data_IF_385353636059
#
_entry.id   IF_385353636059
#
_cell.length_a   1.000
_cell.length_b   1.000
_cell.length_c   1.000
_cell.angle_alpha   90.00
_cell.angle_beta   90.00
_cell.angle_gamma   90.00
#
_symmetry.space_group_name_H-M   'P 1'
#
loop_
_entity.id
_entity.type
_entity.pdbx_description
1 polymer ?
#
# COMPACT_ATOMS: atom_id res chain seq x y z
N UNK A 1 0.01 -20.12 -2.56
CA UNK A 1 -0.51 -19.24 -3.72
C UNK A 1 0.45 -18.01 -3.85
N UNK A 2 0.77 -17.56 -4.71
CA UNK A 2 1.56 -16.27 -4.94
C UNK A 2 0.79 -15.77 -5.34
N UNK A 3 -0.71 -15.45 -6.36
CA UNK A 3 -1.46 -14.67 -6.37
C UNK A 3 -1.40 -13.30 -6.36
N UNK A 4 -1.38 -11.80 -6.63
CA UNK A 4 -1.88 -10.99 -5.98
C UNK A 4 -3.12 -10.75 -6.20
N UNK A 5 -4.17 -10.02 -5.05
CA UNK A 5 -5.04 -9.69 -5.48
C UNK A 5 -5.38 -8.21 -4.48
N UNK A 6 -6.65 -7.74 -4.93
CA UNK A 6 -7.01 -6.47 -4.37
C UNK A 6 -8.23 -6.77 -3.73
N UNK A 7 -8.81 -6.03 -2.55
CA UNK A 7 -9.99 -5.76 -2.13
C UNK A 7 -10.42 -4.44 -2.61
N UNK A 8 -12.19 -4.34 -3.03
CA UNK A 8 -12.74 -3.48 -3.22
C UNK A 8 -14.33 -3.30 -2.24
N UNK A 9 -13.91 -3.98 -1.34
CA UNK A 9 -15.02 -3.48 0.14
C UNK A 9 -15.91 -5.03 -0.70
N UNK A 10 -16.10 -5.70 -1.96
CA UNK A 10 -17.02 -6.07 -1.99
C UNK A 10 -16.64 -7.72 -2.77
N UNK A 11 -15.53 -7.64 -3.02
CA UNK A 11 -14.74 -8.75 -4.05
C UNK A 11 -13.30 -8.94 -3.83
N UNK A 12 -12.68 -10.16 -3.64
CA UNK A 12 -11.02 -10.42 -3.71
C UNK A 12 -10.86 -10.37 -5.87
N UNK A 13 -10.23 -9.14 -6.05
CA UNK A 13 -9.95 -9.36 -7.45
C UNK A 13 -8.26 -10.05 -7.76
N UNK A 14 -8.15 -11.07 -8.77
CA UNK A 14 -6.73 -11.25 -9.54
C UNK A 14 -6.12 -10.04 -9.88
N UNK A 15 -5.42 -9.73 -9.26
CA UNK A 15 -4.22 -8.81 -10.17
C UNK A 15 -3.31 -8.94 -10.19
N UNK A 16 -2.70 -9.34 -11.46
CA UNK A 16 -1.43 -9.69 -12.51
C UNK A 16 -0.30 -8.69 -12.58
N UNK A 17 0.31 -8.72 -11.49
CA UNK A 17 1.93 -7.56 -11.66
C UNK A 17 1.88 -7.15 -13.03
N UNK A 18 1.99 -5.72 -13.15
CA UNK A 18 2.94 -5.41 -14.29
C UNK A 18 4.04 -4.64 -13.98
N UNK A 19 5.54 -4.34 -14.74
CA UNK A 19 6.43 -3.93 -14.42
C UNK A 19 6.63 -2.21 -13.50
N UNK A 20 5.40 -1.83 -13.85
CA UNK A 20 5.12 -0.10 -13.35
C UNK A 20 4.79 -0.76 -12.15
N UNK A 21 4.40 -1.83 -11.44
CA UNK A 21 3.61 -1.48 -10.12
C UNK A 21 4.93 -1.72 -8.96
N UNK A 22 4.53 -0.98 -7.94
CA UNK A 22 5.50 -0.68 -6.79
C UNK A 22 4.41 -1.22 -5.74
N UNK A 23 4.96 -1.25 -4.54
CA UNK A 23 4.77 -1.56 -3.34
C UNK A 23 4.95 -0.46 -2.48
N UNK A 24 4.49 0.54 -1.90
CA UNK A 24 4.98 1.67 -1.36
C UNK A 24 4.90 1.58 0.30
N UNK A 25 3.99 0.48 1.01
CA UNK A 25 3.57 0.19 2.05
C UNK A 25 3.24 -1.28 2.50
N UNK A 26 3.21 -1.37 3.40
CA UNK A 26 2.82 -2.40 4.29
C UNK A 26 1.66 -2.04 4.90
N UNK A 27 0.32 -3.17 5.31
CA UNK A 27 -0.72 -2.93 6.01
C UNK A 27 -0.48 -4.09 7.37
N UNK A 28 -1.11 -3.89 8.46
CA UNK A 28 -1.62 -4.72 9.32
C UNK A 28 -2.75 -4.78 9.56
N UNK A 29 -3.71 -5.66 8.95
CA UNK A 29 -4.95 -5.14 9.39
C UNK A 29 -5.72 -5.17 10.78
N UNK A 30 -4.82 -6.53 11.39
CA UNK A 30 -5.87 -6.41 12.78
C UNK A 30 -4.78 -5.64 13.59
N UNK A 31 -3.58 -5.20 13.77
CA UNK A 31 -3.13 -3.89 14.60
C UNK A 31 -2.66 -2.89 14.53
N UNK A 32 -3.71 -2.45 12.43
CA UNK A 32 -4.28 -0.90 12.59
C UNK A 32 -2.32 -0.16 12.24
N UNK A 33 -1.49 -1.02 11.84
CA UNK A 33 -0.37 -0.55 11.67
C UNK A 33 0.43 -0.58 10.45
N UNK A 34 0.59 0.55 9.84
CA UNK A 34 1.30 0.90 8.74
C UNK A 34 3.14 0.80 8.48
N UNK A 35 3.45 -0.22 7.60
CA UNK A 35 4.88 0.04 7.19
C UNK A 35 5.06 0.77 5.81
N UNK A 36 6.24 2.53 5.98
CA UNK A 36 6.21 2.37 5.14
C UNK A 36 7.85 2.31 4.55
N UNK A 37 7.52 1.84 3.09
CA UNK A 37 8.75 1.19 2.73
C UNK A 37 9.53 1.82 2.12
N UNK A 38 9.80 3.34 2.98
CA UNK A 38 10.79 4.29 2.13
C UNK A 38 12.18 3.98 2.66
N UNK A 39 13.07 3.44 1.55
CA UNK A 39 14.49 3.45 1.80
C UNK A 39 14.45 2.05 1.79
N UNK A 40 13.36 1.43 1.08
CA UNK A 40 13.22 -0.12 0.84
C UNK A 40 14.05 -0.53 -0.14
N UNK A 41 14.01 -2.24 -0.69
CA UNK A 41 14.34 -2.59 -2.02
C UNK A 41 13.91 -3.85 -2.08
N UNK A 42 14.33 -4.37 -3.40
CA UNK A 42 13.75 -5.71 -3.85
C UNK A 42 12.37 -5.75 -3.94
N UNK A 43 12.04 -7.02 -3.96
CA UNK A 43 10.78 -7.59 -4.85
C UNK A 43 10.06 -8.41 -3.49
N UNK A 44 8.55 -7.93 -3.75
CA UNK A 44 7.64 -9.45 -2.71
C UNK A 44 7.05 -9.82 -3.70
N UNK A 45 7.20 -11.00 -4.29
CA UNK A 45 6.54 -12.05 -5.20
C UNK A 45 6.03 -11.08 -6.44
N UNK A 46 7.51 -10.85 -6.97
CA UNK A 46 7.09 -10.21 -8.63
C UNK A 46 6.97 -8.66 -8.04
N UNK A 47 6.84 -8.27 -6.95
CA UNK A 47 6.81 -6.95 -7.39
C UNK A 47 7.60 -6.10 -6.84
N UNK A 48 8.13 -5.05 -7.31
CA UNK A 48 9.32 -4.39 -6.89
C UNK A 48 8.96 -3.52 -5.55
N UNK A 49 9.53 -3.23 -4.28
CA UNK A 49 9.39 -2.33 -3.34
C UNK A 49 9.64 -1.15 -2.96
N UNK A 50 9.35 -0.08 -2.41
CA UNK A 50 10.02 0.72 -1.67
C UNK A 50 10.52 2.03 -2.42
N UNK A 51 10.89 3.31 -2.50
CA UNK A 51 10.58 4.18 -2.80
C UNK A 51 11.67 5.40 -1.76
N UNK A 52 11.93 6.49 -2.41
CA UNK A 52 13.35 7.48 -2.13
C UNK A 52 12.23 8.78 -1.36
N UNK A 53 11.49 9.17 -2.22
CA UNK A 53 10.93 10.62 -1.27
C UNK A 53 9.42 10.48 -1.69
N UNK A 54 8.68 10.90 -0.83
CA UNK A 54 7.33 11.15 -0.69
C UNK A 54 6.89 11.99 -0.17
N UNK A 55 5.38 12.64 -0.12
CA UNK A 55 4.73 13.17 0.71
C UNK A 55 3.36 12.55 1.37
N UNK A 56 3.38 10.97 0.33
CA UNK A 56 2.23 9.95 0.75
C UNK A 56 2.02 9.63 2.49
N UNK A 57 1.09 10.14 2.99
CA UNK A 57 0.78 9.69 4.13
C UNK A 57 -0.68 8.69 4.24
N UNK A 58 -0.26 7.39 4.88
CA UNK A 58 -1.48 6.76 4.99
C UNK A 58 -1.45 6.71 6.76
N UNK A 59 -3.17 7.33 7.09
CA UNK A 59 -3.59 7.49 8.35
C UNK A 59 -4.48 5.76 8.72
N UNK A 60 -4.45 5.00 9.49
CA UNK A 60 -5.09 3.84 9.90
C UNK A 60 -6.28 4.24 10.42
N UNK A 61 -7.48 3.76 10.71
CA UNK A 61 -8.92 4.01 11.04
C UNK A 61 -9.45 5.31 10.43
N UNK A 62 -9.02 5.44 9.19
CA UNK A 62 -9.57 6.72 8.89
C UNK A 62 -10.22 6.56 7.20
N UNK A 63 -11.60 7.14 6.94
CA UNK A 63 -11.99 7.43 5.57
C UNK A 63 -12.68 8.62 5.46
N UNK A 64 -12.31 9.08 4.41
CA UNK A 64 -12.35 10.65 3.66
C UNK A 64 -12.32 11.35 5.06
N UNK A 65 -11.32 11.60 5.98
CA UNK A 65 -10.59 12.33 6.77
C UNK A 65 -11.46 12.11 8.15
N UNK A 66 -12.57 11.31 8.32
CA UNK A 66 -13.30 11.18 9.48
C UNK A 66 -13.17 9.54 9.83
N UNK A 67 -12.89 9.40 11.20
CA UNK A 67 -12.25 8.38 11.99
C UNK A 67 -13.49 6.85 11.33
N UNK A 68 -12.83 5.83 10.69
CA UNK A 68 -13.64 4.57 10.82
C UNK A 68 -12.60 3.31 10.88
N UNK A 69 -13.33 2.74 12.08
CA UNK A 69 -12.35 1.51 12.66
C UNK A 69 -11.86 0.35 10.86
N UNK A 70 -10.88 -0.06 10.86
CA UNK A 70 -10.61 -0.93 9.95
C UNK A 70 -10.41 -0.45 8.48
N UNK A 71 -10.61 0.90 8.40
CA UNK A 71 -10.18 1.59 7.45
C UNK A 71 -8.08 2.87 6.94
N UNK A 72 -8.19 2.50 5.94
CA UNK A 72 -7.06 3.35 5.72
C UNK A 72 -6.79 4.47 4.45
N UNK A 73 -6.78 5.81 4.99
CA UNK A 73 -7.00 6.68 3.96
C UNK A 73 -5.49 7.15 3.49
N UNK A 74 -5.71 7.32 1.88
CA UNK A 74 -4.01 7.81 1.58
C UNK A 74 -4.21 8.84 1.36
N UNK A 75 -3.33 9.79 1.71
CA UNK A 75 -2.75 11.29 1.40
C UNK A 75 -1.47 11.38 0.65
N UNK A 76 -1.44 12.99 -0.26
CA UNK A 76 -0.28 13.30 -0.52
C UNK A 76 -0.43 13.03 -2.26
N UNK A 77 0.85 12.95 -2.74
CA UNK A 77 0.39 13.54 -4.65
C UNK A 77 1.68 12.87 -5.48
N UNK A 78 2.90 12.65 -4.36
CA UNK A 78 3.93 12.08 -5.51
C UNK A 78 4.77 11.11 -4.70
N UNK A 79 5.35 10.39 -5.47
CA UNK A 79 6.81 9.81 -4.47
C UNK A 79 7.97 9.42 -5.57
N UNK A 80 9.03 9.35 -5.47
CA UNK A 80 9.71 9.28 -6.22
C UNK A 80 10.54 7.96 -6.12
N UNK A 81 11.47 6.95 -7.46
CA UNK A 81 12.22 6.08 -7.36
C UNK A 81 13.15 5.94 -8.36
N UNK A 82 14.14 5.21 -8.20
CA UNK A 82 15.37 4.96 -9.49
C UNK A 82 15.13 4.71 -10.46
#
# INVERSE_FOLDING_TARGET
NNQWQYANNDVWVDFTPTTGDRLIAAIDFDSSQVEMLRGSSGSVNGINQGYLESDLMITANQWRDVFNEGEFSITGTYFTFE
#
